data_IF_164550781842
#
_entry.id   IF_164550781842
#
_cell.length_a   1.000
_cell.length_b   1.000
_cell.length_c   1.000
_cell.angle_alpha   90.00
_cell.angle_beta   90.00
_cell.angle_gamma   90.00
#
_symmetry.space_group_name_H-M   'P 1'
#
loop_
_entity.id
_entity.type
_entity.pdbx_description
1 polymer ?
#
# COMPACT_ATOMS: atom_id res chain seq x y z
N UNK A 1 9.66 19.20 6.39
CA UNK A 1 9.51 17.72 6.29
C UNK A 1 10.09 17.50 4.44
N UNK A 2 11.02 17.24 3.70
CA UNK A 2 11.60 17.70 2.62
C UNK A 2 10.72 18.17 1.56
N UNK A 3 9.37 17.22 1.67
CA UNK A 3 8.87 18.04 0.25
C UNK A 3 8.27 19.65 0.55
N UNK A 4 8.38 20.32 1.75
CA UNK A 4 7.61 21.35 2.24
C UNK A 4 9.96 22.73 1.82
N UNK A 5 11.02 21.91 1.99
CA UNK A 5 12.24 22.49 1.94
C UNK A 5 12.46 22.49 0.37
N UNK A 6 12.09 21.35 -0.54
CA UNK A 6 12.44 21.57 -1.81
C UNK A 6 11.70 21.95 -2.88
N UNK A 7 10.37 22.33 -2.47
CA UNK A 7 9.30 23.55 -2.64
C UNK A 7 9.72 24.35 -3.61
N UNK A 8 10.62 25.21 -3.59
CA UNK A 8 11.31 25.86 -4.54
C UNK A 8 12.42 26.02 -5.19
N UNK A 9 12.62 24.70 -5.03
CA UNK A 9 13.70 23.90 -6.03
C UNK A 9 13.11 23.18 -7.24
N UNK A 10 12.04 23.21 -6.98
CA UNK A 10 11.14 22.33 -8.64
C UNK A 10 10.95 20.98 -8.42
N UNK A 11 11.45 20.76 -7.12
CA UNK A 11 11.72 19.13 -7.12
C UNK A 11 9.94 18.28 -6.86
N UNK A 12 9.09 17.28 -7.43
CA UNK A 12 8.24 16.68 -7.01
C UNK A 12 8.65 15.53 -6.12
N UNK A 13 8.05 15.66 -4.69
CA UNK A 13 7.94 13.88 -4.20
C UNK A 13 6.65 13.52 -4.02
N UNK A 14 6.90 12.43 -4.63
CA UNK A 14 5.50 11.20 -4.54
C UNK A 14 5.73 10.43 -3.43
N UNK A 15 4.75 10.22 -2.82
CA UNK A 15 4.32 9.01 -1.86
C UNK A 15 3.63 7.75 -2.94
N UNK A 16 3.85 6.47 -2.95
CA UNK A 16 3.47 5.65 -3.86
C UNK A 16 2.66 4.64 -2.48
N UNK A 17 1.85 4.44 -2.68
CA UNK A 17 0.78 3.51 -1.74
C UNK A 17 0.43 2.53 -2.57
N UNK A 18 1.07 1.43 -3.42
CA UNK A 18 0.50 0.25 -4.04
C UNK A 18 -0.22 -0.68 -3.00
N UNK A 19 -1.37 -1.19 -3.73
CA UNK A 19 -2.07 -2.22 -2.92
C UNK A 19 -1.18 -3.53 -3.18
N UNK A 20 -1.79 -4.81 -2.95
CA UNK A 20 -1.27 -6.34 -3.50
C UNK A 20 -0.70 -6.46 -4.96
N UNK A 21 0.73 -6.43 -5.48
CA UNK A 21 1.39 -6.50 -6.50
C UNK A 21 1.73 -7.58 -6.82
N UNK A 22 1.56 -8.44 -8.16
CA UNK A 22 1.74 -9.69 -7.86
C UNK A 22 3.44 -9.49 -8.99
N UNK A 23 4.27 -9.95 -7.71
CA UNK A 23 5.67 -9.96 -7.88
C UNK A 23 6.27 -11.54 -7.34
N UNK A 24 7.48 -10.84 -7.93
CA UNK A 24 8.13 -12.73 -7.53
C UNK A 24 8.65 -12.67 -5.59
N UNK A 25 8.00 -11.71 -5.04
CA UNK A 25 8.84 -11.42 -4.02
C UNK A 25 8.13 -12.49 -2.81
N UNK A 26 6.54 -12.79 -3.37
CA UNK A 26 5.56 -13.81 -2.73
C UNK A 26 6.68 -15.18 -2.67
N UNK A 27 6.80 -15.47 -3.66
CA UNK A 27 7.53 -16.91 -4.00
C UNK A 27 8.93 -17.05 -3.32
N UNK A 28 9.34 -16.47 -2.90
CA UNK A 28 10.80 -16.18 -2.81
C UNK A 28 11.07 -15.14 -1.46
N UNK A 29 10.03 -15.25 -0.42
CA UNK A 29 9.92 -14.85 1.15
C UNK A 29 10.15 -15.58 1.87
N UNK A 30 11.22 -15.57 2.87
CA UNK A 30 11.33 -16.29 3.65
C UNK A 30 10.63 -15.83 4.74
N UNK A 31 10.57 -17.42 5.65
CA UNK A 31 9.79 -17.57 6.87
C UNK A 31 11.14 -16.91 7.97
N UNK A 32 10.62 -16.90 9.25
CA UNK A 32 11.61 -16.11 10.52
C UNK A 32 12.43 -17.51 10.60
N UNK A 33 12.04 -18.56 10.15
CA UNK A 33 13.34 -19.73 10.10
C UNK A 33 14.62 -19.77 9.07
N UNK A 34 14.29 -18.77 7.87
CA UNK A 34 14.54 -18.54 6.62
C UNK A 34 14.64 -19.88 5.72
N UNK A 35 13.13 -20.36 5.72
CA UNK A 35 12.72 -21.34 4.83
C UNK A 35 11.74 -20.25 4.14
N UNK A 36 11.94 -21.08 2.95
CA UNK A 36 10.46 -20.21 2.05
C UNK A 36 9.31 -20.56 3.01
N UNK A 37 8.26 -18.94 2.74
CA UNK A 37 7.53 -19.10 3.43
C UNK A 37 6.45 -19.70 2.01
N UNK A 38 5.64 -20.70 2.34
CA UNK A 38 4.28 -21.09 1.16
C UNK A 38 3.16 -21.08 2.02
N UNK A 39 2.90 -20.19 2.98
CA UNK A 39 1.47 -19.74 3.42
C UNK A 39 0.82 -18.89 2.54
N UNK A 40 -0.72 -19.11 2.72
CA UNK A 40 -1.89 -18.65 1.88
C UNK A 40 -2.10 -17.43 2.59
N UNK A 41 -2.19 -16.55 1.95
CA UNK A 41 -2.22 -14.98 2.84
C UNK A 41 -3.47 -14.78 1.97
N UNK A 42 -3.98 -13.98 3.25
CA UNK A 42 -5.22 -13.09 3.26
C UNK A 42 -4.78 -11.59 2.42
N UNK A 43 -5.36 -12.07 1.27
CA UNK A 43 -5.46 -10.86 0.18
C UNK A 43 -6.61 -10.02 0.17
N UNK A 44 -6.34 -8.53 0.60
CA UNK A 44 -7.23 -7.66 0.18
C UNK A 44 -7.70 -7.14 -0.65
N UNK A 45 -9.16 -7.04 -1.66
CA UNK A 45 -9.11 -7.20 -2.78
C UNK A 45 -8.46 -8.20 -3.76
N UNK A 46 -8.31 -7.26 -4.79
CA UNK A 46 -7.82 -7.55 -5.91
C UNK A 46 -6.05 -7.29 -6.27
N UNK A 47 -5.35 -8.49 -6.75
CA UNK A 47 -3.62 -8.24 -6.90
C UNK A 47 -3.48 -7.80 -8.56
N UNK A 48 -2.75 -6.47 -8.35
CA UNK A 48 -2.55 -5.43 -9.49
C UNK A 48 -1.01 -6.50 -10.36
N UNK A 49 -1.05 -5.83 -11.83
CA UNK A 49 0.01 -6.29 -12.54
C UNK A 49 1.27 -5.74 -12.15
N UNK A 50 2.26 -6.19 -12.34
CA UNK A 50 3.48 -5.16 -11.86
C UNK A 50 3.71 -3.57 -12.99
N UNK A 51 3.48 -4.00 -14.36
CA UNK A 51 2.95 -3.20 -15.18
C UNK A 51 2.57 -2.22 -15.06
N UNK A 52 1.01 -2.53 -14.77
CA UNK A 52 -0.25 -1.37 -14.43
C UNK A 52 0.45 -0.62 -13.23
N UNK A 53 1.00 -1.43 -12.10
CA UNK A 53 1.43 -0.56 -10.82
C UNK A 53 2.74 0.65 -11.77
N UNK A 54 3.56 0.11 -12.28
CA UNK A 54 4.49 1.05 -12.51
C UNK A 54 4.28 2.13 -13.59
N UNK A 55 3.11 1.73 -14.54
CA UNK A 55 2.55 3.04 -15.50
C UNK A 55 1.52 3.63 -14.64
N UNK A 56 1.06 3.91 -13.70
CA UNK A 56 0.15 4.04 -12.68
C UNK A 56 0.92 5.32 -11.88
N UNK A 57 2.21 4.84 -11.59
CA UNK A 57 3.19 5.45 -10.94
C UNK A 57 4.10 6.37 -11.50
N UNK A 58 4.66 6.03 -13.27
CA UNK A 58 5.45 6.66 -14.06
C UNK A 58 4.40 7.91 -14.65
N UNK A 59 2.54 7.26 -14.36
CA UNK A 59 1.57 8.61 -14.72
C UNK A 59 1.53 9.74 -13.62
N UNK A 60 1.87 9.05 -11.85
CA UNK A 60 1.46 9.92 -11.19
C UNK A 60 2.60 11.04 -11.06
N UNK A 61 4.09 10.54 -11.35
CA UNK A 61 5.21 11.25 -11.20
C UNK A 61 5.29 12.47 -12.64
N UNK A 62 4.81 11.93 -13.59
CA UNK A 62 4.62 13.24 -14.80
C UNK A 62 3.11 14.31 -14.00
N UNK A 63 1.87 13.87 -13.34
CA UNK A 63 1.06 14.77 -12.82
C UNK A 63 1.65 15.60 -11.55
N UNK A 64 2.79 15.56 -11.06
CA UNK A 64 3.23 15.69 -9.82
C UNK A 64 2.22 15.43 -8.76
N UNK A 65 1.80 14.38 -8.78
CA UNK A 65 0.78 13.77 -7.43
C UNK A 65 1.76 13.94 -6.08
N UNK A 66 1.17 14.26 -5.13
CA UNK A 66 1.58 13.81 -4.04
C UNK A 66 1.72 12.57 -3.55
N UNK A 67 0.61 12.05 -3.12
CA UNK A 67 0.20 10.94 -3.17
C UNK A 67 -0.31 10.52 -4.27
N UNK A 68 0.06 8.66 -4.33
CA UNK A 68 -0.33 8.14 -5.54
C UNK A 68 -0.83 6.87 -4.68
N UNK A 69 -2.12 6.46 -4.58
CA UNK A 69 -2.90 5.50 -4.03
C UNK A 69 -3.63 4.43 -5.11
N UNK A 70 -3.43 3.14 -5.52
CA UNK A 70 -4.26 2.48 -6.94
C UNK A 70 -4.91 1.96 -6.16
N UNK A 71 -5.42 1.54 -5.20
CA UNK A 71 -5.98 0.44 -4.61
C UNK A 71 -7.54 0.78 -4.26
N UNK A 72 -8.74 0.65 -4.76
CA UNK A 72 -10.36 1.56 -4.46
C UNK A 72 -10.16 1.12 -2.99
N UNK A 73 -9.86 0.26 -1.93
CA UNK A 73 -9.78 -0.05 -0.92
C UNK A 73 -8.81 0.92 -0.32
N UNK A 74 -8.12 0.75 -0.87
CA UNK A 74 -6.76 1.55 -0.25
C UNK A 74 -7.41 3.43 -0.23
N UNK A 75 -8.04 3.76 -0.95
CA UNK A 75 -8.24 4.91 -1.21
C UNK A 75 -9.55 5.19 -0.33
N UNK A 76 -10.40 4.26 -0.28
CA UNK A 76 -11.36 4.56 0.80
C UNK A 76 -11.06 4.72 2.23
N UNK A 77 -9.59 3.47 2.15
CA UNK A 77 -9.38 3.32 3.97
C UNK A 77 -8.30 4.93 3.94
N UNK A 78 -7.66 5.31 2.68
CA UNK A 78 -6.87 6.43 3.15
C UNK A 78 -8.50 7.44 3.73
N UNK A 79 -9.30 8.08 2.73
CA UNK A 79 -10.20 8.92 2.98
C UNK A 79 -10.66 8.85 4.35
N UNK A 80 -11.42 7.50 5.30
CA UNK A 80 -11.51 7.13 6.68
C UNK A 80 -10.56 7.46 7.50
N UNK A 81 -9.02 7.43 7.10
CA UNK A 81 -8.63 7.56 8.07
C UNK A 81 -7.85 8.92 8.46
N UNK A 82 -8.27 9.54 7.16
CA UNK A 82 -8.17 11.66 7.35
C UNK A 82 -9.13 12.30 7.65
N UNK A 83 -10.47 11.24 7.45
CA UNK A 83 -11.59 12.19 8.23
C UNK A 83 -12.47 11.98 8.96
N UNK A 84 -12.07 10.35 9.65
CA UNK A 84 -12.51 9.83 10.97
C UNK A 84 -11.62 8.60 11.56
N UNK A 85 -10.13 9.18 12.14
CA UNK A 85 -9.36 8.60 12.37
C UNK A 85 -9.74 7.61 13.29
N UNK A 86 -10.89 7.78 14.83
CA UNK A 86 -10.97 6.74 15.22
C UNK A 86 -12.24 5.73 14.98
N UNK A 87 -12.71 5.77 13.90
CA UNK A 87 -13.28 4.89 12.87
C UNK A 87 -12.64 3.99 12.49
N UNK A 88 -11.19 4.71 11.69
CA UNK A 88 -10.56 3.40 10.70
C UNK A 88 -9.69 2.43 11.83
N UNK A 89 -9.34 3.27 13.32
CA UNK A 89 -8.79 2.61 14.27
C UNK A 89 -9.39 1.01 14.97
N UNK A 90 -10.66 1.56 15.11
CA UNK A 90 -11.59 0.37 15.26
C UNK A 90 -11.84 -0.39 13.97
N UNK A 91 -11.82 -0.15 12.80
CA UNK A 91 -11.89 -0.67 11.75
C UNK A 91 -10.34 -2.22 12.03
N UNK A 92 -9.74 -1.34 11.95
CA UNK A 92 -7.90 -1.92 11.78
C UNK A 92 -7.83 -3.14 12.60
N UNK A 93 -8.60 -2.54 14.47
CA UNK A 93 -8.25 -3.12 15.09
C UNK A 93 -9.00 -5.28 14.85
N UNK A 94 -10.13 -4.64 14.55
CA UNK A 94 -11.34 -5.51 14.26
C UNK A 94 -10.59 -6.56 13.20
N UNK A 95 -10.02 -5.85 12.03
CA UNK A 95 -9.57 -6.88 11.12
C UNK A 95 -8.45 -7.56 11.43
N UNK A 96 -7.10 -7.18 12.43
CA UNK A 96 -6.09 -7.49 13.01
C UNK A 96 -7.16 -8.61 14.07
N UNK A 97 -7.60 -8.56 14.55
CA UNK A 97 -7.84 -9.83 15.74
C UNK A 97 -8.63 -10.85 14.96
N UNK A 98 -8.89 -10.54 13.77
CA UNK A 98 -9.55 -11.84 13.14
C UNK A 98 -8.34 -12.22 12.47
N UNK A 99 -7.48 -11.74 12.02
CA UNK A 99 -6.00 -12.50 11.84
C UNK A 99 -5.13 -13.65 12.59
N UNK A 100 -5.13 -12.80 13.89
CA UNK A 100 -4.87 -13.57 14.87
C UNK A 100 -5.67 -14.96 15.68
N UNK A 101 -6.92 -14.75 15.69
CA UNK A 101 -7.74 -15.66 15.54
C UNK A 101 -7.70 -16.71 15.17
N UNK A 102 -7.56 -16.63 13.53
CA UNK A 102 -7.55 -17.70 12.45
C UNK A 102 -6.52 -18.63 12.44
N UNK A 103 -5.46 -18.25 13.73
CA UNK A 103 -3.96 -18.77 13.56
C UNK A 103 -4.11 -19.82 14.37
#
# INVERSE_FOLDING_TARGET
>A
SLRAELKDDGVCIMMACPGFTRTNLQSRALSGNGTINTLDRAIVGREASPQSVAQAIYKGVIKRKRTLVLTTVGKLSFLIAKYFPQLYEIMMSKSVKKEFIKR
#
